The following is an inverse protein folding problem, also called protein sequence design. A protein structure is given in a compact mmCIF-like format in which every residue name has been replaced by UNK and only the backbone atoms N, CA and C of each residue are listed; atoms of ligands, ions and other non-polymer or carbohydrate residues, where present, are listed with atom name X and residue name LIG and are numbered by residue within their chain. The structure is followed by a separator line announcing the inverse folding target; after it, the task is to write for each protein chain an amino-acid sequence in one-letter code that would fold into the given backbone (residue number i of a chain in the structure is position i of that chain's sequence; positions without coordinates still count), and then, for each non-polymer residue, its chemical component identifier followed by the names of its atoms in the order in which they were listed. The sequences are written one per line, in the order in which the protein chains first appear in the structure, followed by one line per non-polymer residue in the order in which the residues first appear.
data_IF_415642367679
#
_entry.id   IF_415642367679
#
_cell.length_a   1.000
_cell.length_b   1.000
_cell.length_c   1.000
_cell.angle_alpha   90.00
_cell.angle_beta   90.00
_cell.angle_gamma   90.00
#
_symmetry.space_group_name_H-M   'P 1'
#
loop_
_entity.id
_entity.type
_entity.pdbx_description
1 polymer ?
#
# COMPACT_ATOMS: atom_id res chain seq x y z
N UNK A 1 -13.42 -1.32 -8.34
CA UNK A 1 -13.02 -2.24 -9.54
C UNK A 1 -11.96 -3.29 -8.39
N UNK A 2 -11.94 -4.64 -7.79
CA UNK A 2 -11.23 -5.40 -7.27
C UNK A 2 -9.87 -5.35 -8.01
N UNK A 3 -8.93 -4.86 -7.82
CA UNK A 3 -7.25 -4.93 -8.33
C UNK A 3 -7.17 -6.21 -8.69
N UNK A 4 -6.84 -6.54 -9.96
CA UNK A 4 -6.70 -8.31 -10.17
C UNK A 4 -4.71 -8.07 -9.33
N UNK A 5 -4.33 -7.40 -9.40
CA UNK A 5 -3.00 -7.35 -8.30
C UNK A 5 -3.04 -8.08 -6.81
N UNK A 6 -4.36 -7.40 -5.96
CA UNK A 6 -5.02 -7.69 -4.80
C UNK A 6 -5.55 -8.88 -4.84
N UNK A 7 -6.04 -9.83 -5.90
CA UNK A 7 -6.28 -11.47 -6.38
C UNK A 7 -5.43 -12.23 -6.20
N UNK A 8 -4.01 -11.43 -6.84
CA UNK A 8 -2.59 -12.08 -6.96
C UNK A 8 -2.11 -11.80 -5.44
N UNK A 9 -1.93 -11.00 -5.05
CA UNK A 9 -1.22 -11.13 -3.60
C UNK A 9 -1.90 -12.56 -2.58
N UNK A 10 -3.39 -12.22 -2.82
CA UNK A 10 -4.20 -13.16 -1.62
C UNK A 10 -3.95 -14.81 -2.50
N UNK A 11 -3.93 -14.78 -3.31
CA UNK A 11 -3.27 -16.25 -3.75
C UNK A 11 -2.04 -16.69 -3.07
N UNK A 12 -1.28 -15.22 -3.20
CA UNK A 12 0.20 -16.08 -2.21
C UNK A 12 0.20 -15.92 -1.08
N UNK A 13 -0.55 -15.56 -0.24
CA UNK A 13 -0.54 -15.19 1.03
C UNK A 13 -1.31 -16.73 1.32
N UNK A 14 -2.20 -16.99 0.47
CA UNK A 14 -3.13 -18.66 0.95
C UNK A 14 -1.64 -19.63 0.37
N UNK A 15 -1.17 -19.56 -0.25
CA UNK A 15 -0.05 -20.99 -0.75
C UNK A 15 0.99 -20.56 0.08
N UNK A 16 1.60 -19.23 1.00
CA UNK A 16 2.71 -18.89 1.79
C UNK A 16 1.78 -20.02 3.62
N UNK A 17 0.66 -19.34 3.56
CA UNK A 17 0.17 -19.45 4.90
C UNK A 17 -0.36 -20.92 4.77
N UNK A 18 -0.68 -21.53 3.69
CA UNK A 18 -1.34 -23.05 3.41
C UNK A 18 -2.31 -23.14 4.00
N UNK A 19 -3.21 -22.34 3.23
CA UNK A 19 -4.61 -22.12 3.86
C UNK A 19 -5.55 -23.05 3.04
N UNK A 20 -4.89 -23.90 1.70
CA UNK A 20 -5.90 -25.11 1.57
C UNK A 20 -4.98 -26.08 1.94
N UNK A 21 -4.04 -26.78 2.71
CA UNK A 21 -3.41 -27.51 3.30
C UNK A 21 -4.15 -27.97 4.69
N UNK A 22 -5.55 -28.48 5.24
CA UNK A 22 -6.19 -28.71 5.98
C UNK A 22 -5.36 -29.99 6.81
N UNK A 23 -4.84 -30.68 5.90
CA UNK A 23 -4.06 -31.95 6.61
C UNK A 23 -2.98 -32.14 7.24
N UNK A 24 -1.84 -30.69 7.14
CA UNK A 24 -0.99 -30.83 8.10
C UNK A 24 -0.90 -30.15 9.56
N UNK A 25 -1.29 -31.54 10.39
CA UNK A 25 -1.25 -31.12 11.66
C UNK A 25 -0.28 -31.53 12.58
N UNK A 26 0.90 -30.87 12.30
CA UNK A 26 2.10 -31.06 13.48
C UNK A 26 2.86 -29.62 12.95
N UNK A 27 3.59 -29.15 14.11
CA UNK A 27 4.59 -28.14 14.39
C UNK A 27 3.87 -27.29 14.64
N UNK A 28 4.50 -26.07 13.36
CA UNK A 28 3.67 -24.86 13.28
C UNK A 28 2.69 -24.40 12.43
N UNK A 29 2.29 -25.55 12.27
CA UNK A 29 0.91 -25.63 10.86
C UNK A 29 -0.33 -25.97 11.46
N UNK A 30 -0.21 -26.72 12.62
CA UNK A 30 -1.38 -26.96 13.48
C UNK A 30 -2.22 -25.63 13.96
N UNK A 31 -0.66 -24.32 14.24
CA UNK A 31 -1.76 -23.02 15.02
C UNK A 31 -1.95 -22.02 13.69
N UNK A 32 -1.28 -22.54 12.46
CA UNK A 32 -1.83 -21.64 11.13
C UNK A 32 -2.93 -22.56 10.92
N UNK A 33 -3.21 -23.84 11.03
CA UNK A 33 -5.01 -23.84 10.48
C UNK A 33 -5.92 -23.63 11.78
N UNK A 34 -5.21 -23.70 12.85
CA UNK A 34 -6.41 -22.79 13.97
C UNK A 34 -6.23 -21.43 13.35
N UNK A 35 -5.95 -20.68 13.05
CA UNK A 35 -5.81 -19.49 12.72
C UNK A 35 -6.30 -19.14 11.19
N UNK A 36 -6.56 -19.93 10.39
CA UNK A 36 -6.51 -19.81 8.99
C UNK A 36 -8.13 -18.82 8.58
N UNK A 37 -9.28 -19.26 9.17
CA UNK A 37 -9.93 -18.66 9.45
C UNK A 37 -10.14 -16.79 9.57
N UNK A 38 -9.30 -16.73 10.64
CA UNK A 38 -8.72 -15.55 11.00
C UNK A 38 -7.88 -14.63 9.35
N UNK A 39 -7.24 -15.89 9.20
CA UNK A 39 -5.67 -15.05 8.42
C UNK A 39 -7.16 -14.61 7.25
N UNK A 40 -7.77 -15.87 6.59
CA UNK A 40 -8.71 -15.17 5.72
C UNK A 40 -9.71 -14.13 5.66
N UNK A 41 -10.06 -14.46 6.65
CA UNK A 41 -10.74 -13.00 6.75
C UNK A 41 -10.20 -11.66 7.22
N UNK A 42 -8.39 -11.89 7.59
CA UNK A 42 -7.60 -10.24 7.69
C UNK A 42 -7.72 -10.38 5.88
N UNK A 43 -7.52 -11.08 5.22
CA UNK A 43 -7.21 -11.01 3.80
C UNK A 43 -7.94 -10.01 3.34
N UNK A 44 -8.92 -10.97 3.43
CA UNK A 44 -9.94 -10.82 2.48
C UNK A 44 -11.32 -9.14 2.58
N UNK A 45 -11.13 -8.66 3.86
CA UNK A 45 -11.98 -8.27 4.17
C UNK A 45 -10.88 -6.62 5.41
N UNK A 46 -10.19 -6.96 5.88
CA UNK A 46 -9.38 -6.15 6.40
C UNK A 46 -7.68 -5.73 6.03
N UNK A 47 -7.14 -6.29 5.10
CA UNK A 47 -6.01 -6.26 4.69
C UNK A 47 -5.74 -4.49 3.87
N UNK A 48 -6.88 -4.21 3.05
CA UNK A 48 -7.15 -3.73 1.76
C UNK A 48 -7.71 -1.76 2.80
N UNK A 49 -8.33 -1.97 3.49
CA UNK A 49 -8.34 -0.48 4.34
C UNK A 49 -7.20 -0.03 5.08
N UNK A 50 -6.49 -1.17 5.87
CA UNK A 50 -4.84 -0.74 6.52
C UNK A 50 -3.94 -0.28 5.66
N UNK A 51 -3.55 -1.27 4.69
CA UNK A 51 -2.83 -0.25 3.21
C UNK A 51 -3.53 0.68 2.63
N UNK A 52 -4.41 0.79 2.23
CA UNK A 52 -5.10 2.16 2.22
C UNK A 52 -4.26 3.35 3.66
N UNK A 53 -4.99 3.07 4.88
CA UNK A 53 -4.23 3.71 5.47
C UNK A 53 -2.22 4.31 6.08
N UNK A 54 -2.17 2.92 5.87
CA UNK A 54 -0.31 3.22 5.36
C UNK A 54 -0.18 3.83 4.63
N UNK A 55 -0.27 4.04 3.22
CA UNK A 55 -0.14 4.50 2.41
C UNK A 55 -0.34 6.20 2.32
N UNK A 56 -1.94 6.57 3.36
CA UNK A 56 -1.72 7.66 3.44
C UNK A 56 -1.12 8.38 5.10
N UNK A 57 -0.75 7.66 5.98
CA UNK A 57 -0.05 7.36 6.81
C UNK A 57 1.77 8.26 6.12
N UNK A 58 1.94 7.69 5.38
CA UNK A 58 3.09 7.59 5.14
C UNK A 58 3.60 8.59 4.12
N UNK A 59 2.20 9.70 3.40
CA UNK A 59 2.22 10.08 2.36
C UNK A 59 2.63 10.16 0.78
N UNK A 60 2.75 8.82 0.89
CA UNK A 60 3.05 7.98 -0.22
C UNK A 60 2.03 8.57 -1.12
N UNK A 61 1.80 9.73 -1.97
CA UNK A 61 0.56 10.26 -2.88
C UNK A 61 0.06 11.24 -2.36
N UNK A 62 1.15 12.29 -1.94
CA UNK A 62 0.68 13.67 -1.86
C UNK A 62 0.28 14.18 -2.77
N UNK A 63 0.14 13.67 -4.10
CA UNK A 63 -0.64 14.30 -5.39
C UNK A 63 -1.59 15.16 -5.05
N UNK A 64 -2.56 14.79 -3.57
CA UNK A 64 -3.38 15.61 -3.49
C UNK A 64 -3.05 16.91 -2.75
N UNK A 65 -2.05 16.92 -1.95
CA UNK A 65 -1.25 18.34 -1.39
C UNK A 65 -1.30 19.28 -2.58
N UNK A 66 -0.38 18.32 -3.68
CA UNK A 66 0.63 19.25 -4.72
C UNK A 66 -0.78 19.68 -5.50
N UNK A 67 -1.88 18.84 -6.12
CA UNK A 67 -3.10 19.31 -6.75
C UNK A 67 -3.42 20.79 -6.17
N UNK A 68 -4.06 20.39 -4.75
CA UNK A 68 -4.02 21.95 -4.48
C UNK A 68 -2.75 23.07 -3.89
N UNK A 69 -1.91 22.53 -4.50
CA UNK A 69 -0.54 23.90 -4.46
C UNK A 69 -0.71 24.18 -5.35
N UNK A 70 -1.30 23.41 -6.53
CA UNK A 70 -1.09 23.82 -7.86
C UNK A 70 -2.78 25.08 -8.03
N UNK A 71 -3.30 24.22 -7.82
CA UNK A 71 -4.33 24.99 -8.02
C UNK A 71 -4.85 26.88 -7.12
N UNK A 72 -3.83 26.49 -5.86
CA UNK A 72 -3.42 27.62 -4.95
C UNK A 72 -2.46 28.98 -6.14
N UNK A 73 -2.03 28.03 -6.54
CA UNK A 73 -0.85 29.11 -7.33
C UNK A 73 -1.34 29.94 -8.56
N UNK A 74 -2.21 28.77 -9.20
CA UNK A 74 -3.00 29.08 -10.40
C UNK A 74 -4.15 30.27 -9.68
N UNK A 75 -4.92 30.25 -8.71
CA UNK A 75 -6.13 31.09 -8.53
C UNK A 75 -5.31 32.43 -8.02
N UNK A 76 -4.39 31.99 -7.68
CA UNK A 76 -3.05 33.38 -6.80
C UNK A 76 -2.96 34.44 -8.19
N UNK A 77 -2.08 33.51 -9.13
CA UNK A 77 -1.48 34.22 -10.20
C UNK A 77 -2.72 34.68 -11.04
N UNK A 78 -3.94 34.51 -11.45
CA UNK A 78 -5.29 34.98 -12.08
C UNK A 78 -5.42 35.75 -10.93
N UNK A 79 -5.66 36.25 -9.65
CA UNK A 79 -6.17 36.95 -8.97
C UNK A 79 -5.47 38.37 -9.31
N UNK A 80 -3.83 37.89 -9.53
CA UNK A 80 -3.20 39.21 -9.87
C UNK A 80 -3.35 39.59 -11.51
N UNK A 81 -4.29 39.20 -11.89
CA UNK A 81 -4.68 39.51 -13.70
C UNK A 81 -3.49 39.21 -14.69
N UNK A 82 -3.08 38.17 -14.38
CA UNK A 82 -1.92 37.44 -15.09
C UNK A 82 -3.09 36.74 -16.38
N UNK A 83 -2.64 36.70 -17.05
CA UNK A 83 -2.82 35.57 -18.55
C UNK A 83 -2.79 34.47 -18.57
N UNK A 84 -3.74 32.74 -19.16
CA UNK A 84 -3.09 31.62 -18.88
C UNK A 84 -1.99 31.53 -19.21
N UNK A 85 -1.03 31.92 -20.51
CA UNK A 85 0.09 31.76 -20.87
C UNK A 85 1.16 32.19 -20.31
N UNK A 86 1.21 33.10 -18.99
CA UNK A 86 1.92 34.21 -18.60
C UNK A 86 1.64 33.03 -16.70
N UNK A 87 0.48 32.63 -16.61
CA UNK A 87 0.40 31.84 -15.43
C UNK A 87 1.03 30.35 -15.75
N UNK A 88 0.66 29.44 -17.38
CA UNK A 88 1.83 28.45 -17.57
C UNK A 88 3.25 28.39 -17.25
N UNK A 89 3.71 29.76 -17.33
CA UNK A 89 4.67 29.31 -17.36
C UNK A 89 5.56 30.14 -15.98
N UNK A 90 4.93 30.15 -15.06
CA UNK A 90 5.65 30.36 -13.62
C UNK A 90 6.14 29.16 -13.51
N UNK A 91 7.12 29.56 -12.87
CA UNK A 91 8.48 28.28 -12.58
C UNK A 91 7.75 27.54 -11.52
N UNK A 92 6.96 27.61 -10.53
CA UNK A 92 6.08 26.98 -9.47
C UNK A 92 5.12 26.43 -9.92
N UNK A 93 4.72 26.82 -10.95
CA UNK A 93 3.12 25.89 -12.00
C UNK A 93 4.15 24.89 -12.38
N UNK A 94 4.64 25.10 -13.56
CA UNK A 94 5.70 24.32 -13.96
C UNK A 94 6.28 23.34 -12.89
N UNK A 95 6.49 23.83 -11.85
CA UNK A 95 7.40 22.76 -10.67
C UNK A 95 6.30 21.44 -10.23
N UNK A 96 5.18 22.28 -10.03
CA UNK A 96 4.04 21.65 -9.08
C UNK A 96 3.43 20.74 -9.90
N UNK A 97 3.31 20.99 -11.74
CA UNK A 97 2.98 20.15 -12.41
C UNK A 97 3.67 19.03 -12.92
N UNK A 98 5.20 19.42 -12.86
CA UNK A 98 6.32 18.37 -13.41
C UNK A 98 6.08 17.99 -11.67
N UNK A 99 5.96 17.67 -10.63
CA UNK A 99 6.08 16.79 -9.58
C UNK A 99 4.49 16.08 -9.38
N UNK A 100 3.38 16.84 -9.96
CA UNK A 100 2.14 15.69 -9.83
C UNK A 100 2.30 14.52 -11.05
N UNK A 101 3.10 14.98 -12.18
CA UNK A 101 3.32 14.08 -13.07
C UNK A 101 4.39 13.02 -12.76
N UNK A 102 4.98 13.30 -11.80
CA UNK A 102 6.29 12.20 -11.30
C UNK A 102 5.03 11.48 -10.02
N UNK A 103 4.27 12.14 -9.82
CA UNK A 103 3.59 11.56 -8.24
C UNK A 103 2.68 10.08 -8.73
N UNK A 104 3.22 8.84 -8.64
CA UNK A 104 2.02 8.15 -8.48
C UNK A 104 1.21 8.13 -8.48
N UNK A 105 -0.32 7.80 -8.79
CA UNK A 105 -1.50 7.65 -8.78
C UNK A 105 -2.02 7.01 -7.37
N UNK A 106 -2.92 7.66 -6.56
CA UNK A 106 -3.20 6.01 -5.36
C UNK A 106 -3.29 4.84 -5.99
N UNK A 107 -3.99 4.92 -7.00
CA UNK A 107 -4.82 3.46 -7.68
C UNK A 107 -3.07 2.73 -8.12
N UNK A 108 -2.05 3.58 -8.60
CA UNK A 108 -0.59 3.66 -9.11
C UNK A 108 0.62 2.45 -7.69
N UNK A 109 -0.04 3.45 -6.64
CA UNK A 109 1.04 3.20 -5.42
C UNK A 109 0.13 2.49 -5.16
N UNK A 110 -1.07 2.04 -4.80
CA UNK A 110 -1.68 1.00 -4.33
C UNK A 110 -1.09 -0.65 -5.04
N UNK A 111 -1.18 -0.48 -6.46
CA UNK A 111 -0.90 -1.37 -7.07
C UNK A 111 1.25 -1.82 -6.75
N UNK A 112 1.84 -0.91 -7.01
CA UNK A 112 2.84 -0.92 -6.64
C UNK A 112 3.37 -1.97 -5.02
N UNK A 113 2.44 -1.26 -4.25
CA UNK A 113 2.54 -1.64 -2.96
C UNK A 113 2.33 -3.25 -2.08
N UNK A 114 0.89 -3.48 -3.20
CA UNK A 114 0.22 -4.73 -3.59
C UNK A 114 1.41 -5.55 -3.56
N UNK A 115 2.10 -5.15 -4.73
CA UNK A 115 3.31 -5.78 -5.34
C UNK A 115 4.35 -6.12 -4.77
N UNK A 116 5.15 -5.38 -4.48
CA UNK A 116 6.19 -5.23 -3.08
C UNK A 116 6.09 -6.19 -1.83
N UNK A 117 5.04 -6.08 -1.59
CA UNK A 117 4.08 -6.60 -0.63
C UNK A 117 4.13 -8.59 -0.48
N UNK A 118 3.76 -8.80 -1.90
CA UNK A 118 3.49 -10.01 -2.21
C UNK A 118 4.60 -10.21 -2.52
N UNK A 119 6.16 -10.00 -2.81
CA UNK A 119 7.47 -10.15 -3.23
C UNK A 119 8.32 -10.54 -1.93
N UNK A 120 7.79 -9.16 -0.79
CA UNK A 120 8.29 -9.54 0.54
C UNK A 120 7.78 -10.61 0.69
N UNK A 121 6.89 -10.63 0.94
CA UNK A 121 6.11 -12.40 1.57
C UNK A 121 6.73 -13.81 1.01
N UNK A 122 7.19 -13.48 0.00
CA UNK A 122 7.12 -14.47 -0.67
C UNK A 122 9.03 -15.10 -0.30
N UNK A 123 9.42 -13.72 -0.35
CA UNK A 123 11.31 -13.63 -0.50
C UNK A 123 11.90 -13.12 1.22
N UNK A 124 10.81 -13.06 2.22
CA UNK A 124 11.28 -12.77 3.39
C UNK A 124 10.73 -13.84 4.62
N UNK A 125 10.27 -15.01 4.04
CA UNK A 125 9.57 -16.09 4.82
C UNK A 125 10.26 -16.28 6.41
N UNK A 126 11.39 -15.93 6.81
CA UNK A 126 12.14 -15.85 7.80
C UNK A 126 11.51 -14.66 8.53
N UNK A 127 11.10 -13.70 8.32
CA UNK A 127 10.64 -12.68 9.25
C UNK A 127 9.66 -12.99 9.71
N UNK A 128 8.61 -13.48 9.22
CA UNK A 128 7.41 -14.39 9.55
C UNK A 128 7.44 -15.30 10.37
N UNK A 129 8.22 -16.24 10.47
CA UNK A 129 8.96 -17.40 11.30
C UNK A 129 9.12 -16.78 12.83
N UNK A 130 9.70 -15.52 12.65
CA UNK A 130 10.47 -14.77 13.91
C UNK A 130 9.06 -14.12 14.65
N UNK A 131 8.39 -13.97 13.82
CA UNK A 131 6.71 -12.53 14.71
C UNK A 131 5.90 -14.04 14.44
N UNK A 132 5.91 -14.93 14.67
CA UNK A 132 4.87 -16.31 14.65
C UNK A 132 4.79 -16.26 16.31
N UNK A 133 5.90 -16.25 17.09
CA UNK A 133 6.09 -16.48 18.53
C UNK A 133 4.70 -15.21 19.23
N UNK A 134 4.45 -13.99 18.79
CA UNK A 134 3.89 -12.68 18.61
C UNK A 134 2.49 -13.37 18.35
N UNK A 135 1.12 -13.34 19.68
CA UNK A 135 -0.27 -13.53 19.57
C UNK A 135 -0.99 -12.72 18.38
N UNK A 136 -0.66 -11.69 17.67
CA UNK A 136 -1.42 -10.75 16.66
C UNK A 136 -1.15 -10.83 15.53
N UNK A 137 -2.44 -11.66 15.00
CA UNK A 137 -2.23 -11.62 13.26
C UNK A 137 -2.00 -10.43 12.96
N UNK A 138 -2.56 -8.93 13.02
CA UNK A 138 -2.23 -7.98 12.63
C UNK A 138 -0.76 -7.55 12.95
N UNK A 139 -0.14 -7.87 13.86
CA UNK A 139 1.49 -7.49 13.73
C UNK A 139 2.53 -8.22 12.72
N UNK A 140 1.68 -9.89 13.05
CA UNK A 140 2.48 -10.58 11.74
C UNK A 140 2.77 -10.15 10.31
N UNK A 141 1.49 -9.39 9.68
CA UNK A 141 0.87 -9.29 8.70
C UNK A 141 1.30 -7.66 8.34
N UNK A 142 1.22 -6.72 9.47
CA UNK A 142 1.69 -5.52 8.31
C UNK A 142 3.11 -4.42 9.36
N UNK A 143 4.03 -5.44 10.56
CA UNK A 143 4.95 -5.20 10.70
C UNK A 143 5.63 -5.34 9.20
N UNK A 144 6.02 -6.38 8.31
CA UNK A 144 6.24 -6.29 6.63
C UNK A 144 6.15 -4.78 6.03
N UNK A 145 4.63 -4.93 6.13
CA UNK A 145 4.34 -3.73 5.24
C UNK A 145 4.92 -2.27 6.18
N UNK A 146 5.29 -1.85 7.24
CA UNK A 146 5.65 -0.85 7.64
C UNK A 146 6.87 -0.88 7.89
N UNK A 147 8.10 -2.05 7.53
CA UNK A 147 9.08 -1.58 7.15
C UNK A 147 9.20 -1.39 5.90
N UNK A 148 8.56 -1.75 5.14
CA UNK A 148 8.23 -1.74 3.53
C UNK A 148 8.43 0.05 3.33
N UNK A 149 7.19 0.21 3.71
CA UNK A 149 7.02 1.63 3.61
C UNK A 149 8.16 2.63 4.37
N UNK A 150 8.93 2.20 5.55
CA UNK A 150 9.79 3.32 6.27
C UNK A 150 11.08 3.09 5.66
N UNK A 151 11.27 2.67 4.38
CA UNK A 151 12.59 2.48 3.96
C UNK A 151 12.36 3.12 2.34
#
# INVERSE_FOLDING_TARGET
MQNDKYKQLIEVLREIFQLDQPDLDFGIYRIMNQKSAEIADFLENRLIPQVKTIIEEANLGDSATIAKELEQAIANAKSLGLDDASVENMPKVKELRHQLAQTPSSDGLQKEVFFGFGDFFFNDIMIMATSFLSVDIEVMILMPFRIMVKR
#
